data_IF_913118208400
#
_entry.id   IF_913118208400
#
_cell.length_a   1.000
_cell.length_b   1.000
_cell.length_c   1.000
_cell.angle_alpha   90.00
_cell.angle_beta   90.00
_cell.angle_gamma   90.00
#
_symmetry.space_group_name_H-M   'P 1'
#
loop_
_entity.id
_entity.type
_entity.pdbx_description
1 polymer ?
#
# COMPACT_ATOMS: atom_id res chain seq x y z
N UNK A 1 -4.04 -34.86 7.03
CA UNK A 1 -4.81 -33.69 6.98
C UNK A 1 -4.45 -33.32 5.25
N UNK A 2 -4.81 -33.56 4.38
CA UNK A 2 -4.78 -32.93 3.23
C UNK A 2 -4.13 -31.36 3.46
N UNK A 3 -3.17 -30.95 2.71
CA UNK A 3 -3.00 -29.58 2.70
C UNK A 3 -3.95 -28.94 1.48
N UNK A 4 -5.30 -28.43 1.85
CA UNK A 4 -6.28 -27.75 0.46
C UNK A 4 -5.18 -26.78 0.11
N UNK A 5 -4.78 -27.03 -1.18
CA UNK A 5 -4.32 -26.13 -1.92
C UNK A 5 -4.98 -24.99 -2.43
N UNK A 6 -4.76 -23.87 -2.72
CA UNK A 6 -5.56 -23.09 -3.68
C UNK A 6 -5.72 -23.18 -4.72
N UNK A 7 -7.06 -23.26 -5.74
CA UNK A 7 -7.18 -23.46 -7.10
C UNK A 7 -6.52 -22.75 -7.85
N UNK A 8 -5.62 -22.96 -8.95
CA UNK A 8 -5.02 -22.32 -9.71
C UNK A 8 -5.81 -21.93 -10.80
N UNK A 9 -6.86 -20.35 -10.24
CA UNK A 9 -7.68 -19.60 -11.36
C UNK A 9 -7.64 -18.20 -11.69
N UNK A 10 -6.54 -18.01 -11.22
CA UNK A 10 -6.45 -16.52 -11.77
C UNK A 10 -5.66 -15.65 -12.80
N UNK A 11 -6.12 -15.27 -13.53
CA UNK A 11 -5.69 -14.85 -15.07
C UNK A 11 -4.83 -13.97 -14.51
N UNK A 12 -4.05 -13.58 -16.00
CA UNK A 12 -2.87 -12.61 -15.96
C UNK A 12 -3.85 -11.40 -16.09
N UNK A 13 -4.61 -11.02 -16.71
CA UNK A 13 -5.20 -9.89 -16.78
C UNK A 13 -6.08 -9.71 -15.10
N UNK A 14 -6.43 -10.65 -14.23
CA UNK A 14 -7.70 -10.49 -13.32
C UNK A 14 -6.38 -10.39 -12.31
N UNK A 15 -5.18 -10.09 -12.53
CA UNK A 15 -3.79 -9.92 -11.78
C UNK A 15 -3.31 -8.81 -11.82
N UNK A 16 -3.85 -8.07 -13.32
CA UNK A 16 -3.14 -6.70 -13.77
C UNK A 16 -4.20 -5.86 -13.24
N UNK A 17 -4.95 -6.01 -13.34
CA UNK A 17 -6.80 -5.18 -13.06
C UNK A 17 -6.42 -4.94 -10.84
N UNK A 18 -6.06 -6.45 -10.59
CA UNK A 18 -5.48 -6.46 -8.54
C UNK A 18 -4.45 -5.24 -8.53
N UNK A 19 -3.42 -5.66 -9.25
CA UNK A 19 -2.07 -4.60 -9.20
C UNK A 19 -2.66 -3.27 -9.31
N UNK A 20 -2.89 -2.90 -10.40
CA UNK A 20 -3.71 -1.27 -10.68
C UNK A 20 -4.49 -1.02 -9.77
N UNK A 21 -5.69 -1.94 -9.59
CA UNK A 21 -6.66 -1.81 -8.58
C UNK A 21 -6.05 -1.44 -7.25
N UNK A 22 -5.19 -2.24 -6.79
CA UNK A 22 -4.51 -2.32 -5.25
C UNK A 22 -3.83 -1.37 -5.20
N UNK A 23 -2.79 -0.70 -6.43
CA UNK A 23 -2.19 0.46 -6.41
C UNK A 23 -2.78 1.59 -6.44
N UNK A 24 -3.46 2.14 -7.36
CA UNK A 24 -4.87 2.94 -7.59
C UNK A 24 -5.52 3.34 -6.44
N UNK A 25 -5.04 3.74 -5.64
CA UNK A 25 -6.43 4.04 -4.29
C UNK A 25 -6.71 5.22 -4.00
N UNK A 26 -6.32 5.67 -2.54
CA UNK A 26 -6.87 6.79 -1.93
C UNK A 26 -6.05 7.71 -2.02
N UNK A 27 -4.69 7.24 -2.26
CA UNK A 27 -3.23 8.22 -2.33
C UNK A 27 -3.12 9.32 -3.36
N UNK A 28 -3.60 8.88 -4.70
CA UNK A 28 -3.75 10.24 -6.16
C UNK A 28 -4.69 11.16 -5.37
N UNK A 29 -5.37 10.96 -4.78
CA UNK A 29 -6.70 11.88 -4.49
C UNK A 29 -6.16 12.56 -3.38
N UNK A 30 -5.90 12.35 -2.17
CA UNK A 30 -5.06 13.30 -1.11
C UNK A 30 -3.59 12.93 -0.63
N UNK A 31 -2.68 12.51 -0.93
CA UNK A 31 -0.98 12.80 -1.17
C UNK A 31 -0.69 13.94 -1.85
N UNK A 32 -1.59 14.57 -2.89
CA UNK A 32 -0.85 15.62 -3.45
C UNK A 32 -0.71 16.77 -2.21
N UNK A 33 -1.92 16.86 -1.16
CA UNK A 33 -1.40 18.05 -0.21
C UNK A 33 -0.21 17.54 0.63
N UNK A 34 0.22 17.13 1.20
CA UNK A 34 1.46 16.06 1.58
C UNK A 34 3.01 16.48 0.24
N UNK A 35 2.67 15.95 -0.83
CA UNK A 35 3.58 16.25 -2.11
C UNK A 35 3.68 17.90 -2.23
N UNK A 36 3.01 18.53 -2.43
CA UNK A 36 3.06 19.70 -2.57
C UNK A 36 3.63 20.92 -1.38
N UNK A 37 2.94 20.72 -0.04
CA UNK A 37 3.55 21.20 0.62
C UNK A 37 4.86 20.85 1.55
N UNK A 38 5.04 19.39 1.06
CA UNK A 38 6.71 19.06 1.33
C UNK A 38 7.61 20.12 0.41
N UNK A 39 7.30 20.02 -0.88
CA UNK A 39 8.09 20.14 -2.22
C UNK A 39 7.93 21.68 -2.62
N UNK A 40 7.31 22.13 -1.97
CA UNK A 40 6.70 24.01 -2.37
C UNK A 40 6.84 23.93 -3.70
N UNK A 41 6.82 22.91 -4.40
CA UNK A 41 7.10 23.73 -5.88
C UNK A 41 6.41 22.33 -6.76
N UNK A 42 5.98 23.19 -8.10
CA UNK A 42 4.92 21.71 -8.82
C UNK A 42 5.86 21.18 -9.37
N UNK A 43 7.64 21.10 -10.17
CA UNK A 43 8.55 20.58 -10.59
C UNK A 43 9.18 19.44 -9.58
N UNK A 44 9.24 19.97 -8.44
CA UNK A 44 9.83 18.89 -7.69
C UNK A 44 9.09 17.84 -7.08
N UNK A 45 7.41 18.52 -6.92
CA UNK A 45 6.31 17.11 -6.24
C UNK A 45 6.32 16.83 -7.75
N UNK A 46 6.39 16.98 -9.10
CA UNK A 46 6.18 16.09 -10.08
C UNK A 46 6.87 15.07 -10.12
N UNK A 47 8.27 15.39 -10.13
CA UNK A 47 9.30 14.49 -10.06
C UNK A 47 9.15 13.35 -9.00
N UNK A 48 8.79 13.99 -7.52
CA UNK A 48 8.25 12.59 -6.36
C UNK A 48 7.60 11.56 -7.25
N UNK A 49 6.86 11.96 -7.76
CA UNK A 49 5.90 11.23 -8.56
C UNK A 49 6.50 10.20 -9.34
N UNK A 50 7.63 10.68 -10.24
CA UNK A 50 8.14 10.07 -11.08
C UNK A 50 9.18 9.21 -10.43
N UNK A 51 9.88 9.60 -9.39
CA UNK A 51 11.09 9.22 -9.14
C UNK A 51 10.40 7.81 -8.31
N UNK A 52 9.57 7.77 -7.41
CA UNK A 52 8.43 6.97 -7.05
C UNK A 52 8.32 6.04 -7.75
N UNK A 53 7.27 5.97 -8.80
CA UNK A 53 7.32 5.18 -10.36
C UNK A 53 8.06 4.35 -10.32
N UNK A 54 9.23 5.20 -10.99
CA UNK A 54 10.72 4.11 -11.26
C UNK A 54 11.19 3.35 -10.24
N UNK A 55 11.28 3.54 -8.59
CA UNK A 55 11.83 2.74 -7.69
C UNK A 55 10.81 2.06 -7.75
N UNK A 56 9.41 1.64 -7.69
CA UNK A 56 8.76 0.94 -7.68
C UNK A 56 8.92 -0.41 -8.79
N UNK A 57 8.94 0.18 -9.93
CA UNK A 57 8.96 -0.52 -11.02
C UNK A 57 10.05 -1.52 -11.12
N UNK A 58 11.36 -0.67 -10.49
CA UNK A 58 13.00 -1.54 -10.43
C UNK A 58 12.50 -2.28 -8.93
N UNK A 59 11.90 -2.10 -7.91
CA UNK A 59 11.46 -3.03 -6.78
C UNK A 59 10.67 -3.95 -7.93
N UNK A 60 9.38 -4.32 -8.13
CA UNK A 60 8.90 -4.86 -8.34
C UNK A 60 9.34 -5.75 -9.46
N UNK A 61 10.21 -5.29 -10.34
CA UNK A 61 11.11 -6.22 -11.36
C UNK A 61 11.84 -7.00 -10.36
N UNK A 62 12.38 -6.93 -9.26
CA UNK A 62 13.44 -7.62 -8.75
C UNK A 62 12.76 -8.01 -7.87
N UNK A 63 11.44 -7.95 -6.75
CA UNK A 63 10.31 -9.01 -6.37
C UNK A 63 9.83 -10.44 -7.04
N UNK A 64 9.63 -9.66 -8.18
CA UNK A 64 9.74 -10.78 -9.70
C UNK A 64 10.01 -12.01 -9.12
N UNK A 65 11.47 -11.89 -9.40
CA UNK A 65 12.50 -13.32 -9.48
C UNK A 65 12.19 -14.04 -8.36
N UNK A 66 12.54 -13.21 -6.97
CA UNK A 66 11.88 -14.18 -5.80
C UNK A 66 10.53 -14.65 -5.38
N UNK A 67 9.96 -13.64 -6.31
CA UNK A 67 8.03 -14.37 -6.13
C UNK A 67 8.07 -15.29 -7.22
N UNK A 68 8.49 -15.38 -8.13
CA UNK A 68 8.96 -16.75 -9.57
C UNK A 68 9.54 -17.82 -8.84
N UNK A 69 10.86 -17.48 -7.61
CA UNK A 69 11.07 -19.34 -7.53
C UNK A 69 10.31 -19.36 -6.24
N UNK A 70 9.65 -18.70 -5.67
CA UNK A 70 8.66 -19.33 -4.47
C UNK A 70 6.78 -19.10 -4.85
N UNK A 71 6.51 -19.32 -5.57
CA UNK A 71 5.01 -19.32 -5.93
C UNK A 71 4.04 -19.76 -4.97
N UNK A 72 4.46 -19.36 -3.91
CA UNK A 72 3.32 -19.97 -3.09
C UNK A 72 2.03 -18.65 -2.37
N UNK A 73 1.72 -18.99 -1.76
CA UNK A 73 0.76 -18.00 -1.08
C UNK A 73 1.12 -17.55 -0.17
N UNK A 74 1.99 -16.10 0.55
CA UNK A 74 2.27 -15.44 2.02
C UNK A 74 3.19 -14.54 1.12
N UNK A 75 3.91 -14.16 0.16
CA UNK A 75 4.72 -13.52 -0.18
C UNK A 75 6.06 -12.88 0.62
N UNK A 76 6.28 -12.23 1.17
CA UNK A 76 6.79 -11.40 1.74
C UNK A 76 7.15 -12.55 2.65
N UNK A 77 6.91 -12.88 3.60
CA UNK A 77 6.89 -13.90 4.64
C UNK A 77 7.69 -14.58 4.16
N UNK A 78 7.09 -15.58 3.40
CA UNK A 78 7.95 -17.19 2.83
C UNK A 78 9.06 -16.16 2.13
N UNK A 79 9.06 -14.96 1.15
CA UNK A 79 10.27 -15.19 0.79
C UNK A 79 11.28 -14.65 1.97
N UNK A 80 11.37 -13.62 2.83
CA UNK A 80 12.49 -13.54 3.79
C UNK A 80 12.55 -14.44 5.25
N UNK A 81 11.67 -15.90 4.93
CA UNK A 81 11.72 -17.07 5.33
C UNK A 81 13.01 -17.85 4.79
N UNK A 82 12.58 -17.62 4.04
CA UNK A 82 13.43 -18.40 2.64
C UNK A 82 14.85 -18.39 2.77
N UNK A 83 15.34 -16.59 2.50
CA UNK A 83 16.59 -16.51 2.95
C UNK A 83 17.15 -15.99 4.39
N UNK A 84 16.23 -15.77 5.14
CA UNK A 84 17.03 -15.20 6.07
C UNK A 84 16.81 -16.05 7.57
N UNK A 85 15.77 -16.94 7.44
CA UNK A 85 15.21 -17.94 8.44
C UNK A 85 13.89 -17.11 8.63
N UNK A 86 13.54 -18.21 9.84
CA UNK A 86 12.43 -17.86 10.63
C UNK A 86 11.83 -17.05 11.12
N UNK A 87 12.71 -16.68 11.81
CA UNK A 87 12.25 -15.17 12.52
C UNK A 87 12.14 -13.96 11.81
N UNK A 88 13.00 -13.64 10.42
CA UNK A 88 12.53 -12.44 9.90
C UNK A 88 11.23 -12.73 9.05
N UNK A 89 10.80 -14.16 8.26
CA UNK A 89 9.79 -14.53 8.02
C UNK A 89 8.55 -13.73 8.94
N UNK A 90 8.79 -14.46 10.72
CA UNK A 90 8.02 -14.27 11.15
C UNK A 90 8.08 -12.50 11.48
N UNK A 91 9.21 -11.59 11.37
CA UNK A 91 9.08 -10.44 11.77
C UNK A 91 8.11 -9.46 10.82
N UNK A 92 8.25 -9.77 9.45
CA UNK A 92 7.39 -9.08 8.59
C UNK A 92 5.73 -9.29 8.45
N UNK A 93 5.79 -10.55 8.61
CA UNK A 93 4.12 -11.22 8.94
C UNK A 93 3.56 -10.33 10.06
N UNK A 94 4.77 -10.11 11.42
CA UNK A 94 4.33 -9.48 12.61
C UNK A 94 3.84 -7.84 12.30
N UNK A 95 5.05 -7.16 11.54
CA UNK A 95 4.39 -5.95 11.19
C UNK A 95 3.52 -5.50 10.38
N UNK A 96 3.58 -7.02 9.84
CA UNK A 96 2.15 -6.50 8.87
C UNK A 96 0.69 -6.43 9.67
N UNK A 97 0.66 -7.45 10.16
CA UNK A 97 -0.52 -7.76 11.70
C UNK A 97 -0.64 -6.49 12.29
N UNK A 98 -0.08 -5.94 13.17
CA UNK A 98 0.38 -4.64 14.24
C UNK A 98 0.61 -3.72 13.45
N UNK A 99 1.01 -3.32 12.12
CA UNK A 99 1.51 -1.95 12.12
C UNK A 99 0.90 -1.91 10.35
N UNK A 100 1.29 -2.30 9.48
CA UNK A 100 0.76 -2.31 7.76
C UNK A 100 -0.70 -2.33 7.65
N UNK A 101 -1.73 -3.36 8.08
CA UNK A 101 -3.04 -3.63 7.97
C UNK A 101 -3.67 -2.75 8.48
N UNK A 102 -3.62 -2.62 10.18
CA UNK A 102 -4.17 -1.97 10.97
C UNK A 102 -3.97 -0.44 10.72
N UNK A 103 -2.59 0.16 10.37
CA UNK A 103 -2.36 1.69 9.82
C UNK A 103 -3.36 2.01 8.35
N UNK A 104 -3.13 1.08 7.52
CA UNK A 104 -3.68 1.48 6.17
C UNK A 104 -5.46 1.08 6.27
N UNK A 105 -5.81 0.50 7.46
CA UNK A 105 -7.00 0.25 7.73
C UNK A 105 -7.76 1.45 8.49
N UNK A 106 -6.97 2.72 9.15
CA UNK A 106 -6.53 3.73 10.08
C UNK A 106 -7.18 4.84 9.17
N UNK A 107 -6.08 5.02 8.36
CA UNK A 107 -5.86 5.89 7.71
C UNK A 107 -7.09 6.11 6.34
N UNK A 108 -6.98 5.04 5.89
CA UNK A 108 -7.89 5.71 4.74
C UNK A 108 -9.61 5.48 5.09
N UNK A 109 -9.81 5.47 7.08
CA UNK A 109 -11.26 5.33 7.12
C UNK A 109 -11.17 6.99 7.65
N UNK A 110 -10.16 7.09 8.50
CA UNK A 110 -9.85 8.98 8.42
C UNK A 110 -9.87 9.63 7.34
N UNK A 111 -9.48 9.25 6.17
CA UNK A 111 -9.45 10.15 5.05
C UNK A 111 -10.81 9.85 4.55
N UNK A 112 -11.55 8.86 4.42
CA UNK A 112 -12.61 8.70 3.99
C UNK A 112 -13.95 9.87 4.65
N UNK A 113 -13.76 9.64 6.34
CA UNK A 113 -14.29 10.49 7.03
C UNK A 113 -13.88 11.86 6.88
N UNK A 114 -12.68 12.52 6.88
CA UNK A 114 -12.24 14.03 5.97
C UNK A 114 -12.61 14.24 4.94
N UNK A 115 -13.27 13.03 3.68
CA UNK A 115 -13.84 13.66 2.66
C UNK A 115 -14.85 13.56 2.70
N UNK A 116 -15.85 12.88 3.81
CA UNK A 116 -17.46 13.12 3.78
C UNK A 116 -17.48 13.97 4.57
N UNK A 117 -16.76 14.12 5.38
CA UNK A 117 -17.24 16.00 6.14
C UNK A 117 -17.47 16.94 5.10
N UNK A 118 -16.38 16.91 4.22
CA UNK A 118 -15.70 18.17 3.54
C UNK A 118 -17.24 18.00 1.85
N UNK A 119 -17.94 16.79 1.87
CA UNK A 119 -18.68 16.54 0.66
C UNK A 119 -20.04 17.10 1.38
N UNK A 120 -20.43 17.13 2.77
CA UNK A 120 -21.77 17.27 3.26
C UNK A 120 -21.43 18.26 4.30
N UNK A 121 -20.54 19.04 4.21
CA UNK A 121 -20.40 20.18 5.15
C UNK A 121 -20.53 20.21 6.26
N UNK A 122 -19.86 18.81 7.03
CA UNK A 122 -20.35 18.48 8.25
C UNK A 122 -18.67 18.96 9.09
N UNK A 123 -19.11 19.11 10.72
CA UNK A 123 -18.09 19.62 11.15
C UNK A 123 -17.06 18.63 11.33
N UNK A 124 -15.49 18.95 11.70
CA UNK A 124 -14.79 18.30 11.79
C UNK A 124 -14.51 17.35 13.10
N UNK A 125 -14.83 17.64 14.26
CA UNK A 125 -15.35 17.08 15.18
C UNK A 125 -16.11 15.07 14.71
N UNK A 126 -16.50 15.64 13.71
CA UNK A 126 -17.05 13.86 13.12
C UNK A 126 -16.33 13.18 12.39
N UNK A 127 -15.19 13.79 12.03
CA UNK A 127 -14.80 13.19 11.32
C UNK A 127 -14.08 11.33 12.22
N UNK A 128 -13.61 11.84 13.11
CA UNK A 128 -13.13 10.17 13.92
C UNK A 128 -14.65 9.27 14.39
N UNK A 129 -15.73 9.83 14.43
CA UNK A 129 -16.83 9.15 14.95
C UNK A 129 -17.11 8.76 13.51
N UNK A 130 -17.09 8.97 12.20
CA UNK A 130 -17.41 8.61 11.18
C UNK A 130 -16.49 7.45 10.23
N UNK A 131 -14.78 7.91 11.05
CA UNK A 131 -13.79 7.20 10.61
C UNK A 131 -13.95 5.35 11.48
N UNK A 132 -14.58 5.43 12.55
CA UNK A 132 -14.61 4.48 13.30
C UNK A 132 -16.17 3.67 13.04
N UNK A 133 -17.25 4.26 12.81
CA UNK A 133 -18.28 3.70 12.09
C UNK A 133 -18.04 3.28 10.54
N UNK A 134 -16.74 3.83 10.07
CA UNK A 134 -17.07 3.07 8.42
C UNK A 134 -15.69 1.76 8.82
N UNK A 135 -15.12 1.89 9.73
CA UNK A 135 -13.74 1.02 10.10
C UNK A 135 -14.92 -0.67 10.68
N UNK A 136 -15.55 -0.20 11.32
CA UNK A 136 -16.20 -1.11 12.31
C UNK A 136 -17.62 -1.84 10.80
N UNK A 137 -18.16 -1.37 10.14
CA UNK A 137 -19.16 -1.56 9.06
C UNK A 137 -18.36 -2.08 8.60
N UNK A 138 -17.07 -1.67 7.63
CA UNK A 138 -16.30 -2.79 6.67
C UNK A 138 -15.94 -4.09 7.28
N UNK A 139 -15.48 -3.19 8.64
CA UNK A 139 -15.04 -5.06 8.89
C UNK A 139 -16.40 -5.80 9.20
N UNK A 140 -17.41 -5.94 9.54
CA UNK A 140 -18.55 -6.17 9.78
C UNK A 140 -19.06 -6.90 8.40
N UNK A 141 -18.91 -5.73 7.21
CA UNK A 141 -19.22 -7.00 6.03
C UNK A 141 -18.41 -8.20 5.32
N UNK A 142 -16.71 -7.94 6.10
CA UNK A 142 -16.04 -8.56 5.55
C UNK A 142 -16.32 -9.77 6.11
N UNK A 143 -16.90 -10.05 7.60
CA UNK A 143 -16.71 -11.02 8.19
C UNK A 143 -18.35 -11.82 8.22
N UNK A 144 -18.92 -11.78 7.08
CA UNK A 144 -20.61 -11.59 6.30
C UNK A 144 -20.01 -12.48 5.33
N UNK A 145 -18.62 -12.78 4.81
CA UNK A 145 -18.00 -13.33 3.63
C UNK A 145 -18.00 -12.54 2.61
N UNK A 146 -16.68 -13.17 1.68
CA UNK A 146 -16.43 -12.70 0.23
C UNK A 146 -17.06 -12.57 -0.74
N UNK A 147 -17.98 -13.05 -0.60
CA UNK A 147 -19.43 -12.70 -1.89
C UNK A 147 -19.61 -11.37 -1.43
N UNK A 148 -20.03 -10.77 -0.61
CA UNK A 148 -19.98 -9.43 -0.41
C UNK A 148 -19.26 -8.06 -0.99
N UNK A 149 -18.10 -8.71 -0.12
CA UNK A 149 -16.83 -7.83 0.04
C UNK A 149 -16.06 -8.14 -1.34
N UNK A 150 -15.93 -9.08 -1.78
CA UNK A 150 -15.64 -9.57 -3.43
C UNK A 150 -16.41 -8.03 -4.24
N UNK A 151 -17.72 -8.38 -4.09
CA UNK A 151 -18.99 -7.28 -5.08
C UNK A 151 -18.78 -6.11 -4.71
N UNK A 152 -18.31 -5.51 -3.21
CA UNK A 152 -18.07 -4.19 -3.42
C UNK A 152 -16.57 -3.79 -3.79
N UNK A 153 -15.78 -5.13 -3.67
CA UNK A 153 -14.25 -4.79 -4.32
C UNK A 153 -14.14 -4.78 -5.65
N UNK A 154 -15.43 -5.16 -6.50
CA UNK A 154 -15.78 -5.09 -8.27
C UNK A 154 -16.02 -4.05 -8.43
N UNK A 155 -16.92 -3.20 -7.81
CA UNK A 155 -18.06 -2.26 -7.94
C UNK A 155 -16.82 -0.91 -8.07
N UNK A 156 -16.29 -1.15 -6.56
CA UNK A 156 -15.36 0.05 -6.49
C UNK A 156 -14.16 0.26 -7.55
N UNK A 157 -13.55 -1.02 -8.10
CA UNK A 157 -12.79 -1.04 -8.72
C UNK A 157 -12.95 -0.23 -10.51
N UNK A 158 -13.90 -0.33 -10.59
CA UNK A 158 -14.40 -0.02 -12.24
C UNK A 158 -14.67 1.64 -11.69
N UNK A 159 -15.41 1.91 -10.53
CA UNK A 159 -16.17 3.47 -10.51
C UNK A 159 -14.64 3.77 -10.44
N UNK A 160 -13.50 4.04 -9.83
CA UNK A 160 -12.69 4.57 -9.11
C UNK A 160 -11.93 5.26 -10.43
N UNK A 161 -12.08 4.43 -11.72
CA UNK A 161 -10.68 4.88 -12.46
C UNK A 161 -11.79 6.22 -12.97
N UNK A 162 -13.19 6.44 -13.02
CA UNK A 162 -14.23 7.44 -13.79
C UNK A 162 -13.59 8.65 -13.19
N UNK A 163 -13.76 9.01 -11.68
CA UNK A 163 -12.95 9.97 -11.37
C UNK A 163 -11.79 10.64 -11.85
N UNK A 164 -10.55 9.65 -11.97
CA UNK A 164 -9.65 9.99 -12.32
C UNK A 164 -9.15 10.55 -13.96
N UNK A 165 -10.08 9.22 -15.21
CA UNK A 165 -10.16 9.71 -16.45
C UNK A 165 -11.05 11.10 -16.74
N UNK A 166 -11.93 11.70 -15.77
CA UNK A 166 -12.69 13.02 -15.95
C UNK A 166 -11.70 13.83 -15.45
N UNK A 167 -10.89 13.99 -13.73
CA UNK A 167 -10.20 15.09 -14.03
C UNK A 167 -9.32 14.98 -15.01
N UNK A 168 -8.42 14.03 -15.29
CA UNK A 168 -7.43 14.03 -16.25
C UNK A 168 -7.63 14.84 -17.55
N UNK A 169 -8.62 14.09 -18.12
CA UNK A 169 -9.25 14.95 -19.33
C UNK A 169 -9.77 16.54 -19.24
N UNK A 170 -10.32 16.70 -18.33
CA UNK A 170 -11.11 18.25 -17.78
C UNK A 170 -10.12 19.30 -17.19
N UNK A 171 -8.87 18.64 -16.68
CA UNK A 171 -7.89 19.19 -16.16
C UNK A 171 -6.33 19.84 -17.26
N UNK A 172 -6.43 18.79 -18.13
CA UNK A 172 -5.20 19.16 -18.84
C UNK A 172 -5.87 19.87 -20.01
N UNK A 173 -6.96 19.75 -19.93
CA UNK A 173 -8.34 20.84 -21.08
C UNK A 173 -8.39 22.08 -20.75
N UNK A 174 -7.88 22.79 -18.98
CA UNK A 174 -8.33 23.78 -18.43
C UNK A 174 -8.00 24.85 -18.93
N UNK A 175 -8.68 26.17 -19.56
CA UNK A 175 -8.75 27.23 -20.11
C UNK A 175 -7.08 28.17 -19.75
N UNK A 176 -7.06 28.02 -17.95
CA UNK A 176 -5.89 28.62 -17.59
C UNK A 176 -4.88 27.77 -17.20
N UNK A 177 -4.14 26.32 -18.15
CA UNK A 177 -3.87 25.59 -17.79
C UNK A 177 -1.97 25.61 -18.57
N UNK A 178 -1.35 24.53 -18.68
CA UNK A 178 0.27 24.59 -19.55
C UNK A 178 1.29 24.55 -18.52
N UNK A 179 2.27 24.48 -19.91
CA UNK A 179 3.65 24.14 -18.66
C UNK A 179 3.89 25.42 -17.57
N UNK A 180 3.32 26.58 -18.07
CA UNK A 180 3.64 27.80 -16.92
C UNK A 180 3.41 27.26 -15.18
N UNK A 181 2.06 26.32 -15.58
CA UNK A 181 1.68 26.14 -14.30
C UNK A 181 2.81 25.18 -13.23
N UNK A 182 3.49 24.14 -14.07
CA UNK A 182 4.72 23.57 -13.58
C UNK A 182 6.09 24.15 -13.43
N UNK A 183 5.71 25.31 -13.38
CA UNK A 183 7.23 26.23 -12.77
C UNK A 183 6.46 27.46 -11.59
N UNK A 184 7.59 27.10 -10.30
CA UNK A 184 8.99 27.09 -10.30
C UNK A 184 9.47 25.49 -10.27
N UNK A 185 10.03 24.81 -10.31
CA UNK A 185 10.98 23.18 -10.49
C UNK A 185 11.03 23.17 -9.36
N UNK A 186 12.10 24.20 -8.37
CA UNK A 186 12.32 24.45 -6.75
C UNK A 186 11.95 25.29 -6.33
N UNK A 187 11.93 25.92 -5.03
CA UNK A 187 11.73 27.04 -4.31
C UNK A 187 12.71 27.20 -2.92
N UNK A 188 13.79 28.30 -2.83
CA UNK A 188 14.14 28.46 -1.90
C UNK A 188 14.12 28.31 -0.39
N UNK A 189 12.44 28.22 0.36
CA UNK A 189 11.75 28.21 1.45
C UNK A 189 11.45 26.68 1.67
N UNK A 190 11.73 25.68 0.44
CA UNK A 190 11.75 24.03 0.67
C UNK A 190 13.11 23.70 0.52
N UNK A 191 14.22 23.67 1.11
CA UNK A 191 15.27 22.98 0.75
C UNK A 191 15.14 21.74 -0.30
N UNK A 192 16.06 21.23 -1.31
CA UNK A 192 15.80 20.15 -2.37
C UNK A 192 15.82 18.97 -1.51
N UNK A 193 16.64 18.71 -0.84
CA UNK A 193 17.56 17.40 -0.02
C UNK A 193 16.39 16.84 0.97
N UNK A 194 15.60 18.19 1.74
CA UNK A 194 15.24 17.21 2.90
C UNK A 194 13.11 17.76 2.34
N UNK A 195 13.03 18.45 1.55
CA UNK A 195 11.74 18.21 0.97
C UNK A 195 11.78 17.48 -0.27
N UNK A 196 12.34 16.56 -0.90
CA UNK A 196 12.32 15.33 -1.74
C UNK A 196 12.35 14.14 -1.20
N UNK A 197 12.82 14.48 0.34
CA UNK A 197 12.81 12.90 1.28
C UNK A 197 11.45 12.82 1.24
N UNK A 198 10.68 13.67 2.10
CA UNK A 198 9.26 13.55 2.37
C UNK A 198 8.46 13.62 1.36
N UNK A 199 8.24 14.16 0.23
CA UNK A 199 7.79 14.40 -1.08
C UNK A 199 7.56 12.35 -1.76
N UNK A 200 8.62 11.89 -1.37
CA UNK A 200 8.70 10.96 -2.06
C UNK A 200 8.18 10.09 -1.58
N UNK A 201 8.49 10.45 0.15
CA UNK A 201 7.38 9.51 1.41
C UNK A 201 6.12 9.58 0.98
N UNK A 202 5.77 10.72 0.64
CA UNK A 202 4.32 10.96 0.63
C UNK A 202 3.63 10.43 -0.63
N UNK A 203 4.50 10.17 -1.87
CA UNK A 203 4.20 9.80 -3.11
C UNK A 203 4.50 7.93 -2.87
N UNK A 204 5.15 7.40 -2.52
CA UNK A 204 5.39 5.77 -2.26
C UNK A 204 4.12 5.22 -0.95
N UNK A 205 3.68 6.05 -0.02
CA UNK A 205 1.99 5.21 -0.19
C UNK A 205 1.31 5.30 -1.24
N UNK A 206 0.95 6.29 -1.87
CA UNK A 206 0.14 6.08 -3.37
C UNK A 206 0.76 5.35 -4.01
N UNK A 207 1.91 4.49 -4.33
CA UNK A 207 2.49 3.34 -5.06
C UNK A 207 1.96 2.27 -4.09
N UNK A 208 1.66 2.43 -3.09
CA UNK A 208 1.30 1.12 -2.06
C UNK A 208 0.31 0.30 -2.50
N UNK A 209 0.92 -0.77 -2.30
CA UNK A 209 -0.14 -1.89 -2.54
C UNK A 209 0.53 -2.97 -3.91
N UNK A 210 1.21 -2.90 -4.34
CA UNK A 210 1.73 -3.49 -5.27
C UNK A 210 2.44 -4.55 -5.33
N UNK A 211 2.86 -4.73 -4.38
CA UNK A 211 3.62 -6.06 -3.50
C UNK A 211 3.03 -7.23 -2.93
N UNK A 212 1.13 -6.93 -3.02
CA UNK A 212 0.45 -8.09 -2.24
C UNK A 212 0.02 -8.86 -3.54
N UNK A 213 0.73 -8.36 -4.55
CA UNK A 213 0.03 -9.33 -5.74
C UNK A 213 1.53 -10.59 -6.11
N UNK A 214 1.93 -10.74 -5.26
CA UNK A 214 2.82 -11.47 -5.06
C UNK A 214 2.31 -13.25 -3.80
N UNK A 215 1.04 -12.01 -2.95
CA UNK A 215 0.66 -13.19 -2.20
C UNK A 215 -0.07 -14.22 -3.39
N UNK A 216 -1.11 -13.51 -4.31
CA UNK A 216 -1.74 -13.98 -5.38
C UNK A 216 -0.81 -14.97 -6.50
N UNK A 217 0.71 -15.28 -6.10
CA UNK A 217 1.25 -15.75 -7.03
C UNK A 217 0.93 -17.08 -7.27
N UNK A 218 0.74 -18.17 -5.81
CA UNK A 218 0.17 -19.23 -5.58
C UNK A 218 -1.05 -19.77 -6.53
N UNK A 219 -1.97 -18.74 -6.89
CA UNK A 219 -3.58 -19.42 -7.07
C UNK A 219 -2.91 -18.09 -9.16
N UNK A 220 -2.16 -17.93 -9.47
CA UNK A 220 -1.92 -17.44 -10.92
C UNK A 220 -1.45 -18.50 -11.72
N UNK A 221 -2.10 -18.66 -13.18
CA UNK A 221 -1.77 -19.34 -14.39
C UNK A 221 -0.65 -18.87 -14.93
N UNK A 222 0.21 -19.66 -14.86
CA UNK A 222 2.26 -19.83 -15.23
C UNK A 222 2.63 -18.65 -14.41
N UNK A 223 2.86 -18.07 -13.14
CA UNK A 223 3.33 -17.25 -12.26
C UNK A 223 4.33 -16.99 -12.93
N UNK A 224 5.43 -17.51 -13.47
CA UNK A 224 6.75 -17.42 -13.96
C UNK A 224 6.83 -17.20 -15.24
N UNK A 225 5.58 -16.43 -15.97
CA UNK A 225 5.49 -16.11 -16.62
C UNK A 225 4.69 -14.69 -16.94
N UNK A 226 3.80 -14.83 -16.01
CA UNK A 226 2.31 -13.23 -15.97
C UNK A 226 3.20 -12.74 -14.89
N UNK A 227 3.47 -13.00 -13.52
CA UNK A 227 3.75 -12.02 -13.05
C UNK A 227 4.67 -10.87 -13.27
N UNK A 228 5.94 -11.36 -13.53
CA UNK A 228 6.64 -9.89 -14.37
C UNK A 228 5.79 -9.03 -14.77
N UNK A 229 5.38 -9.09 -16.30
CA UNK A 229 4.87 -8.57 -17.21
C UNK A 229 3.37 -7.57 -16.25
N UNK A 230 2.88 -8.64 -15.35
CA UNK A 230 1.19 -8.65 -14.72
C UNK A 230 1.99 -6.71 -13.64
N UNK A 231 3.19 -7.37 -13.13
CA UNK A 231 3.81 -5.94 -11.93
C UNK A 231 4.50 -4.51 -12.82
N UNK A 232 5.27 -4.85 -13.85
CA UNK A 232 6.03 -4.38 -14.62
C UNK A 232 4.77 -3.14 -15.46
N UNK A 233 3.76 -3.75 -15.89
CA UNK A 233 2.74 -3.40 -17.00
C UNK A 233 1.82 -2.66 -16.00
N UNK A 234 1.47 -3.48 -14.67
CA UNK A 234 0.28 -2.47 -13.71
C UNK A 234 1.56 -1.35 -13.37
N UNK A 235 2.58 -1.19 -12.75
CA UNK A 235 2.91 0.29 -12.03
C UNK A 235 3.67 1.45 -13.45
N UNK A 236 3.89 0.76 -14.24
CA UNK A 236 4.10 1.65 -15.86
C UNK A 236 2.30 2.52 -15.89
N UNK A 237 1.65 1.65 -15.88
CA UNK A 237 0.19 2.15 -15.81
C UNK A 237 -0.13 3.44 -14.81
N UNK A 238 0.16 2.71 -13.72
CA UNK A 238 -0.10 3.60 -12.14
C UNK A 238 1.14 5.22 -12.58
N UNK A 239 2.08 4.74 -12.85
CA UNK A 239 3.28 5.51 -12.97
C UNK A 239 2.43 7.06 -14.00
N UNK A 240 2.23 6.68 -15.32
CA UNK A 240 1.31 7.47 -16.00
C UNK A 240 0.31 8.26 -15.87
N UNK A 241 -0.68 7.10 -15.03
CA UNK A 241 -1.79 7.94 -14.54
C UNK A 241 -1.46 8.80 -13.49
N UNK A 242 -0.39 8.78 -12.75
CA UNK A 242 -0.68 9.55 -11.84
C UNK A 242 0.47 10.65 -12.22
N UNK A 243 1.31 10.86 -13.05
CA UNK A 243 1.74 12.19 -13.43
C UNK A 243 0.82 12.45 -14.39
N UNK A 244 -0.28 12.46 -14.90
CA UNK A 244 -1.52 12.78 -15.89
C UNK A 244 -2.38 13.74 -15.10
N UNK A 245 -2.73 13.01 -13.82
CA UNK A 245 -3.86 13.52 -12.63
C UNK A 245 -2.59 14.58 -12.29
N UNK A 246 -1.66 14.67 -11.96
CA UNK A 246 -0.80 15.50 -10.82
C UNK A 246 -0.72 16.80 -11.87
N UNK A 247 -0.49 16.91 -13.67
CA UNK A 247 -0.32 17.97 -14.07
C UNK A 247 -2.05 18.54 -14.33
N UNK A 248 -2.46 17.85 -14.31
CA UNK A 248 -3.89 18.21 -14.29
C UNK A 248 -4.40 18.91 -12.97
N UNK A 249 -3.97 18.67 -11.97
CA UNK A 249 -4.15 19.06 -10.89
C UNK A 249 -3.76 20.51 -10.93
N UNK A 250 -2.31 20.48 -11.02
CA UNK A 250 -1.46 21.72 -11.51
C UNK A 250 -1.84 22.73 -12.21
N UNK A 251 -2.70 22.00 -13.36
CA UNK A 251 -3.45 22.64 -14.27
C UNK A 251 -4.53 23.84 -13.75
N UNK A 252 -4.95 23.25 -12.55
CA UNK A 252 -6.09 23.85 -12.35
C UNK A 252 -6.22 24.99 -10.72
N UNK A 253 -4.88 24.46 -9.85
CA UNK A 253 -4.37 24.59 -8.92
C UNK A 253 -2.93 24.78 -8.93
N UNK A 254 -2.42 25.90 -7.79
CA UNK A 254 -0.71 25.72 -7.52
C UNK A 254 -0.08 25.49 -6.57
N UNK A 255 0.93 24.81 -6.37
CA UNK A 255 1.19 24.06 -5.12
C UNK A 255 0.84 24.47 -3.41
N UNK A 256 0.59 25.65 -3.54
CA UNK A 256 0.05 26.18 -2.09
C UNK A 256 -0.82 25.91 -2.25
N UNK A 257 -2.49 26.33 -2.74
CA UNK A 257 -3.43 25.78 -3.07
C UNK A 257 -3.75 24.23 -2.54
N UNK A 258 -3.09 23.09 -3.41
CA UNK A 258 -2.56 21.90 -3.06
C UNK A 258 -2.54 21.65 -1.23
N UNK A 259 -1.19 22.10 -1.46
CA UNK A 259 -1.01 22.05 0.46
C UNK A 259 -1.91 22.55 1.13
N UNK A 260 -2.72 23.33 0.85
CA UNK A 260 -3.66 24.48 1.69
C UNK A 260 -5.05 23.25 2.41
N UNK A 261 -5.31 22.47 1.36
CA UNK A 261 -6.35 21.61 2.07
C UNK A 261 -6.36 20.41 1.83
N UNK A 262 -6.87 19.27 2.87
CA UNK A 262 -6.60 17.92 3.31
C UNK A 262 -7.14 16.82 2.08
N UNK A 263 -8.26 17.85 1.41
CA UNK A 263 -9.08 17.17 0.08
C UNK A 263 -8.62 18.01 -1.64
N UNK A 264 -7.30 17.87 -1.92
CA UNK A 264 -7.07 18.55 -3.44
C UNK A 264 -7.44 18.28 -4.23
N UNK A 265 -7.93 16.68 -4.20
CA UNK A 265 -8.38 16.17 -5.68
C UNK A 265 -10.16 16.81 -5.82
N UNK A 266 -10.82 16.88 -4.20
CA UNK A 266 -11.64 17.18 -4.11
C UNK A 266 -12.17 18.91 -4.79
N UNK A 267 -11.25 19.52 -4.34
CA UNK A 267 -10.78 20.61 -4.76
C UNK A 267 -11.00 20.96 -5.98
N UNK A 268 -9.86 20.47 -6.57
CA UNK A 268 -9.73 20.91 -8.40
C UNK A 268 -11.10 20.36 -8.60
N UNK A 269 -11.58 19.12 -8.71
CA UNK A 269 -13.09 18.96 -9.14
C UNK A 269 -14.18 20.01 -8.71
N UNK A 270 -14.06 20.96 -7.69
CA UNK A 270 -14.54 21.93 -7.75
C UNK A 270 -14.60 23.18 -8.24
N UNK A 271 -13.40 23.40 -9.13
CA UNK A 271 -12.92 24.08 -10.07
C UNK A 271 -12.78 23.55 -11.63
N UNK A 272 -13.14 22.06 -11.74
CA UNK A 272 -13.17 21.36 -12.65
C UNK A 272 -14.85 21.86 -13.22
N UNK A 273 -15.46 21.01 -12.65
CA UNK A 273 -17.02 21.06 -12.44
C UNK A 273 -18.33 21.78 -11.60
N UNK A 274 -18.59 22.65 -11.96
CA UNK A 274 -19.85 23.56 -11.21
C UNK A 274 -21.08 22.88 -10.67
N UNK A 275 -21.56 23.33 -9.95
CA UNK A 275 -22.71 22.81 -9.05
C UNK A 275 -22.60 20.89 -8.98
N UNK A 276 -23.43 20.26 -9.08
CA UNK A 276 -23.26 18.71 -9.46
C UNK A 276 -22.31 18.03 -9.91
N UNK A 277 -21.73 18.59 -11.06
CA UNK A 277 -20.53 17.68 -11.58
C UNK A 277 -19.45 17.67 -10.54
N UNK A 278 -19.21 18.58 -10.01
CA UNK A 278 -17.85 18.69 -8.88
C UNK A 278 -18.54 17.47 -7.81
N UNK A 279 -19.87 17.22 -6.87
CA UNK A 279 -20.10 16.76 -6.09
C UNK A 279 -20.47 14.82 -6.77
N UNK A 280 -20.32 14.98 -7.93
CA UNK A 280 -20.67 13.76 -8.85
C UNK A 280 -18.96 12.62 -8.70
N UNK A 281 -18.14 13.77 -9.10
CA UNK A 281 -16.29 12.98 -9.01
C UNK A 281 -15.75 13.01 -7.69
N UNK A 282 -16.77 14.01 -6.47
CA UNK A 282 -16.12 13.68 -4.93
C UNK A 282 -16.74 12.10 -4.44
N UNK A 283 -17.97 11.92 -5.27
CA UNK A 283 -18.88 10.68 -4.82
C UNK A 283 -18.09 9.39 -4.80
N UNK A 284 -17.15 9.79 -6.19
CA UNK A 284 -16.66 8.58 -7.28
C UNK A 284 -15.39 8.06 -6.10
N UNK A 285 -14.70 9.89 -5.67
CA UNK A 285 -13.11 9.62 -4.83
C UNK A 285 -13.52 8.60 -3.57
N UNK A 286 -14.82 8.85 -2.52
CA UNK A 286 -15.51 8.34 -1.43
C UNK A 286 -15.12 6.99 -2.03
N UNK A 287 -16.02 6.53 -2.97
CA UNK A 287 -15.98 4.92 -3.20
C UNK A 287 -14.82 4.58 -3.78
N UNK A 288 -13.94 5.03 -4.33
CA UNK A 288 -12.42 4.11 -4.03
C UNK A 288 -11.88 4.40 -2.64
N UNK A 289 -11.76 5.19 -2.18
CA UNK A 289 -11.17 5.05 -0.54
C UNK A 289 -11.98 3.85 0.35
N UNK A 290 -13.35 4.26 0.03
CA UNK A 290 -14.31 2.77 0.53
C UNK A 290 -13.63 1.68 -0.06
N UNK A 291 -13.33 1.36 -1.57
CA UNK A 291 -12.91 0.26 -2.18
C UNK A 291 -11.32 -0.37 -1.89
N UNK A 292 -10.12 0.93 -1.22
CA UNK A 292 -9.29 0.86 -0.68
C UNK A 292 -9.50 0.16 0.45
N UNK A 293 -10.29 0.44 1.93
CA UNK A 293 -10.21 -0.19 2.83
C UNK A 293 -10.76 -1.33 2.69
N UNK A 294 -11.74 -1.59 2.07
CA UNK A 294 -12.14 -3.34 1.86
C UNK A 294 -11.32 -4.06 1.13
N UNK A 295 -10.27 -3.63 0.57
CA UNK A 295 -9.70 -4.44 -0.28
C UNK A 295 -8.56 -4.85 0.86
N UNK A 296 -7.46 -3.68 1.44
CA UNK A 296 -7.13 -3.90 3.07
C UNK A 296 -7.56 -4.57 4.12
N UNK A 297 -8.82 -5.20 3.92
CA UNK A 297 -8.91 -6.10 5.25
C UNK A 297 -9.12 -6.99 4.57
N UNK A 298 -9.61 -7.49 3.10
CA UNK A 298 -9.39 -8.40 2.46
C UNK A 298 -8.09 -9.05 2.71
N UNK A 299 -7.36 -8.91 2.13
CA UNK A 299 -6.04 -8.81 2.15
C UNK A 299 -5.39 -9.20 3.78
N UNK A 300 -5.68 -8.69 4.63
CA UNK A 300 -5.06 -7.95 5.87
C UNK A 300 -5.37 -9.75 6.84
N UNK A 301 -6.73 -10.05 6.66
CA UNK A 301 -7.57 -11.73 7.08
C UNK A 301 -6.56 -12.29 7.05
N UNK A 302 -5.59 -12.81 5.80
CA UNK A 302 -4.99 -13.96 5.64
C UNK A 302 -3.61 -13.84 6.64
N UNK A 303 -3.22 -12.38 7.18
CA UNK A 303 -1.66 -12.39 7.87
C UNK A 303 -1.98 -13.52 8.94
N UNK A 304 -2.82 -12.79 9.90
CA UNK A 304 -2.96 -13.57 11.46
C UNK A 304 -3.06 -15.16 11.03
N UNK A 305 -3.87 -15.55 10.29
CA UNK A 305 -4.02 -16.50 10.17
C UNK A 305 -3.17 -17.60 9.47
N UNK A 306 -1.89 -17.10 8.34
CA UNK A 306 -0.71 -17.24 8.03
C UNK A 306 0.43 -17.64 9.04
N UNK A 307 0.46 -16.82 10.45
CA UNK A 307 1.41 -17.28 11.07
C UNK A 307 0.80 -18.11 12.13
N UNK A 308 -0.54 -17.89 12.14
CA UNK A 308 -1.42 -19.25 13.22
C UNK A 308 -1.12 -20.67 12.95
N UNK A 309 -1.14 -20.32 11.49
CA UNK A 309 -0.82 -22.10 11.28
C UNK A 309 0.42 -22.73 10.93
N UNK A 310 1.76 -21.92 11.11
CA UNK A 310 2.90 -22.00 11.52
C UNK A 310 2.94 -21.99 13.17
N UNK A 311 1.98 -22.03 14.18
CA UNK A 311 2.77 -21.34 15.41
C UNK A 311 2.86 -20.63 15.63
N UNK A 312 2.93 -19.62 15.40
CA UNK A 312 4.06 -18.44 15.87
C UNK A 312 3.43 -17.32 16.91
N UNK A 313 2.31 -17.58 16.59
CA UNK A 313 1.71 -16.71 17.55
C UNK A 313 0.79 -17.20 18.65
N UNK A 314 0.87 -16.44 20.32
CA UNK A 314 0.20 -16.97 21.52
C UNK A 314 -1.37 -16.71 20.84
N UNK A 315 -2.12 -17.67 21.31
CA UNK A 315 -3.40 -18.26 21.29
C UNK A 315 -3.32 -18.48 19.91
N UNK A 316 -2.40 -19.24 19.05
CA UNK A 316 -2.37 -20.04 17.30
C UNK A 316 -3.70 -20.73 16.69
N UNK A 317 -4.20 -21.39 18.37
CA UNK A 317 -5.65 -22.11 17.69
C UNK A 317 -6.72 -21.23 18.04
N UNK A 318 -6.90 -20.27 18.42
CA UNK A 318 -7.48 -19.38 18.40
C UNK A 318 -7.71 -18.50 16.95
N UNK A 319 -6.16 -18.02 16.38
CA UNK A 319 -6.36 -16.95 15.24
C UNK A 319 -6.33 -18.19 13.95
N UNK A 320 -5.84 -18.91 14.48
CA UNK A 320 -5.84 -20.36 12.91
C UNK A 320 -7.38 -20.89 12.59
N UNK A 321 -8.45 -20.69 13.57
CA UNK A 321 -9.83 -20.54 13.39
C UNK A 321 -10.72 -20.17 12.48
N UNK A 322 -11.07 -20.72 11.66
CA UNK A 322 -12.20 -20.36 10.52
C UNK A 322 -13.50 -20.85 10.87
N UNK A 323 -14.02 -19.56 10.63
CA UNK A 323 -15.69 -19.78 10.01
C UNK A 323 -16.25 -20.62 9.47
N UNK A 324 -17.06 -21.79 9.86
CA UNK A 324 -17.79 -23.09 8.99
C UNK A 324 -18.96 -22.04 7.93
N UNK A 325 -19.22 -20.89 8.57
CA UNK A 325 -20.47 -20.20 7.42
C UNK A 325 -19.62 -19.48 5.97
N UNK A 326 -18.71 -18.74 7.18
CA UNK A 326 -18.03 -17.98 5.76
C UNK A 326 -16.70 -17.70 5.35
N UNK A 327 -16.17 -19.05 5.80
CA UNK A 327 -14.36 -19.79 5.33
C UNK A 327 -13.53 -18.69 5.61
N UNK A 328 -13.93 -18.02 6.26
CA UNK A 328 -12.89 -16.35 6.99
C UNK A 328 -12.14 -16.87 8.10
N UNK A 329 -11.19 -16.17 8.59
CA UNK A 329 -10.41 -16.17 10.14
C UNK A 329 -10.64 -14.98 10.52
N UNK A 330 -12.01 -14.90 10.67
CA UNK A 330 -12.56 -13.74 11.22
C UNK A 330 -11.87 -13.12 12.59
N UNK A 331 -11.26 -14.02 13.49
CA UNK A 331 -10.54 -13.83 14.74
C UNK A 331 -8.86 -12.37 14.70
N UNK A 332 -8.55 -12.75 14.05
CA UNK A 332 -7.56 -12.17 13.33
C UNK A 332 -8.02 -10.36 12.67
N UNK A 333 -8.76 -10.44 11.83
CA UNK A 333 -9.69 -9.44 11.64
C UNK A 333 -10.09 -8.59 13.11
N UNK A 334 -10.46 -9.05 14.16
CA UNK A 334 -10.75 -8.75 15.22
C UNK A 334 -9.88 -7.44 15.95
N UNK A 335 -8.81 -8.37 16.15
CA UNK A 335 -7.43 -7.86 16.60
C UNK A 335 -7.27 -6.50 15.64
N UNK A 336 -7.00 -7.23 14.46
CA UNK A 336 -6.62 -5.56 13.52
C UNK A 336 -7.98 -4.67 13.74
N UNK A 337 -8.61 -4.73 13.87
CA UNK A 337 -9.44 -3.50 13.88
C UNK A 337 -9.57 -2.92 15.40
N UNK A 338 -9.16 -3.73 16.62
CA UNK A 338 -9.00 -3.37 17.17
C UNK A 338 -7.58 -2.42 18.02
N UNK A 339 -6.65 -2.72 16.88
CA UNK A 339 -5.16 -1.66 16.68
C UNK A 339 -5.80 -0.40 15.60
N UNK A 340 -6.63 -0.64 14.57
CA UNK A 340 -6.82 0.41 13.50
C UNK A 340 -7.85 1.34 14.67
N UNK A 341 -8.30 1.12 14.96
CA UNK A 341 -9.44 2.11 16.09
C UNK A 341 -8.56 2.54 16.92
N UNK A 342 -8.00 2.16 17.56
CA UNK A 342 -6.47 2.82 18.28
C UNK A 342 -5.60 3.87 17.97
N UNK A 343 -5.13 3.29 16.86
CA UNK A 343 -4.41 4.19 15.40
C UNK A 343 -5.62 5.44 14.72
N UNK A 344 -6.76 5.38 14.92
CA UNK A 344 -7.62 6.35 14.65
C UNK A 344 -7.66 7.43 15.54
N UNK A 345 -7.65 6.71 16.80
CA UNK A 345 -7.87 7.80 17.92
C UNK A 345 -6.61 8.74 18.41
N UNK A 346 -5.39 8.01 17.79
CA UNK A 346 -4.13 8.44 18.26
C UNK A 346 -3.51 8.97 17.11
N UNK A 347 -3.96 8.59 15.78
CA UNK A 347 -3.01 9.01 14.87
C UNK A 347 -3.81 10.20 13.39
N UNK A 348 -3.27 10.41 12.82
CA UNK A 348 -3.25 11.27 11.79
C UNK A 348 -2.95 10.93 10.53
N UNK A 349 -3.82 11.00 9.73
CA UNK A 349 -3.55 10.74 8.13
C UNK A 349 -2.51 10.45 7.59
N UNK A 350 -1.52 11.69 7.63
CA UNK A 350 -0.36 11.64 7.17
C UNK A 350 0.82 10.72 7.65
N UNK A 351 0.51 10.95 9.27
CA UNK A 351 1.51 10.60 10.18
C UNK A 351 1.50 8.79 10.07
N UNK A 352 0.16 7.89 9.94
CA UNK A 352 -0.30 6.64 9.56
C UNK A 352 0.13 6.44 8.40
N UNK A 353 0.20 7.51 7.18
CA UNK A 353 0.69 6.94 5.81
C UNK A 353 2.14 7.25 5.63
N UNK A 354 3.19 7.59 7.11
CA UNK A 354 4.35 7.96 6.81
C UNK A 354 5.29 6.05 7.56
N UNK A 355 4.41 6.04 8.60
CA UNK A 355 4.57 4.99 9.70
C UNK A 355 4.74 3.50 8.48
N UNK A 356 3.00 3.35 7.17
CA UNK A 356 3.13 2.62 6.47
C UNK A 356 4.31 2.25 6.21
N UNK A 357 4.78 3.65 5.31
CA UNK A 357 5.74 3.02 4.53
C UNK A 357 7.16 2.62 4.91
N UNK A 358 7.07 3.64 5.72
CA UNK A 358 8.89 3.33 6.46
C UNK A 358 8.93 1.83 7.54
N UNK A 359 8.01 1.09 7.59
CA UNK A 359 7.85 0.02 8.27
C UNK A 359 7.77 -0.86 7.04
N UNK A 360 7.07 -0.76 6.19
CA UNK A 360 7.24 -1.68 5.45
C UNK A 360 8.01 -2.07 4.29
N UNK A 361 9.06 -1.07 3.84
CA UNK A 361 10.22 -0.56 2.96
C UNK A 361 11.18 -1.29 3.52
N UNK A 362 11.34 -1.37 5.14
CA UNK A 362 12.48 -1.84 5.73
C UNK A 362 12.64 -3.40 5.26
N UNK A 363 11.50 -3.82 5.00
CA UNK A 363 10.93 -5.46 5.29
C UNK A 363 10.94 -5.65 2.99
N UNK A 364 11.29 -4.90 2.39
CA UNK A 364 11.02 -4.31 1.00
C UNK A 364 12.66 -4.34 0.59
N UNK A 365 13.16 -3.77 1.42
CA UNK A 365 14.41 -3.66 1.19
C UNK A 365 15.20 -5.07 1.23
N UNK A 366 15.19 -5.46 2.22
CA UNK A 366 15.70 -6.76 2.84
C UNK A 366 14.71 -8.41 1.48
N UNK A 367 13.75 -8.15 0.83
CA UNK A 367 13.33 -8.61 0.04
C UNK A 367 14.45 -8.78 -1.32
N UNK A 368 14.82 -7.42 -1.50
CA UNK A 368 15.77 -6.89 -3.07
C UNK A 368 17.22 -7.43 -2.42
N UNK A 369 17.56 -7.20 -1.01
CA UNK A 369 18.74 -7.66 -0.70
C UNK A 369 19.03 -8.93 -1.23
N UNK A 370 17.86 -9.82 -0.76
CA UNK A 370 17.43 -11.42 -0.84
C UNK A 370 17.42 -11.83 -1.78
N UNK A 371 17.19 -11.19 -3.03
CA UNK A 371 17.22 -12.03 -4.74
C UNK A 371 19.00 -11.92 -4.88
N UNK A 372 19.51 -10.99 -4.59
CA UNK A 372 21.43 -10.82 -4.42
C UNK A 372 22.10 -11.90 -3.91
N UNK A 373 21.30 -11.99 -2.68
CA UNK A 373 21.86 -12.92 -1.41
C UNK A 373 21.58 -14.43 -2.55
N UNK A 374 20.32 -14.48 -3.17
CA UNK A 374 19.84 -16.20 -3.50
C UNK A 374 20.76 -16.21 -4.84
N UNK A 375 21.11 -15.48 -5.32
CA UNK A 375 21.86 -15.32 -6.69
C UNK A 375 23.32 -15.57 -6.34
N UNK A 376 23.53 -15.71 -5.01
CA UNK A 376 25.05 -16.16 -4.62
C UNK A 376 24.90 -17.64 -3.64
N UNK A 377 24.06 -17.60 -3.25
CA UNK A 377 23.42 -19.04 -1.83
C UNK A 377 23.07 -20.02 -2.59
N UNK A 378 22.17 -19.65 -3.96
CA UNK A 378 21.37 -20.33 -4.47
C UNK A 378 21.94 -20.84 -6.08
N UNK A 379 22.56 -20.23 -7.17
CA UNK A 379 23.16 -20.05 -8.28
C UNK A 379 22.22 -20.84 -9.12
N UNK A 380 21.77 -22.61 -8.59
CA UNK A 380 21.55 -23.44 -9.85
C UNK A 380 19.61 -23.58 -9.21
N UNK A 381 19.15 -23.03 -8.72
CA UNK A 381 18.10 -22.98 -8.41
C UNK A 381 17.22 -22.41 -9.62
N UNK A 382 16.05 -23.28 -10.17
CA UNK A 382 15.00 -22.92 -11.30
C UNK A 382 14.52 -21.34 -10.90
N UNK A 383 14.97 -20.66 -12.24
CA UNK A 383 14.48 -18.88 -11.96
C UNK A 383 13.22 -18.83 -13.34
N UNK A 384 12.20 -18.94 -13.32
CA UNK A 384 11.31 -18.87 -14.49
C UNK A 384 11.68 -17.67 -14.93
N UNK A 385 11.58 -16.61 -14.02
CA UNK A 385 11.78 -14.90 -14.36
C UNK A 385 13.65 -14.83 -13.59
N UNK A 386 14.17 -13.81 -14.75
CA UNK A 386 15.54 -13.22 -14.13
C UNK A 386 15.41 -11.81 -14.44
N UNK A 387 15.74 -11.15 -13.21
CA UNK A 387 15.49 -9.38 -13.34
C UNK A 387 16.59 -8.77 -14.09
N UNK A 388 16.21 -8.39 -15.16
CA UNK A 388 17.30 -7.56 -16.58
C UNK A 388 17.77 -7.17 -15.44
N UNK A 389 19.14 -6.49 -16.48
CA UNK A 389 19.88 -5.79 -16.09
C UNK A 389 20.45 -5.51 -15.12
N UNK A 390 20.74 -6.74 -14.47
CA UNK A 390 21.46 -7.15 -13.26
C UNK A 390 22.86 -7.00 -12.80
N UNK A 391 23.69 -6.42 -12.30
CA UNK A 391 22.65 -6.23 -10.83
C UNK A 391 22.08 -4.47 -10.83
N UNK A 392 22.10 -4.21 -11.73
CA UNK A 392 21.55 -2.19 -11.65
C UNK A 392 20.37 -2.05 -11.57
N UNK A 393 19.78 -2.73 -11.56
CA UNK A 393 18.59 -2.45 -11.57
C UNK A 393 17.91 -3.18 -9.91
N UNK A 394 18.38 -4.26 -9.63
CA UNK A 394 18.05 -4.43 -7.86
C UNK A 394 18.86 -3.31 -6.91
N UNK A 395 19.85 -3.30 -7.02
CA UNK A 395 20.63 -2.00 -6.72
C UNK A 395 19.73 -0.21 -6.91
N UNK A 396 18.92 0.28 -7.34
CA UNK A 396 18.26 0.96 -7.76
C UNK A 396 17.21 1.26 -7.02
N UNK A 397 16.51 -0.36 -6.62
CA UNK A 397 15.38 -0.35 -5.29
C UNK A 397 15.83 -0.49 -3.86
N UNK A 398 17.26 -1.17 -4.17
CA UNK A 398 17.51 -1.45 -2.61
C UNK A 398 17.95 0.55 -2.26
N UNK A 399 18.73 1.39 -3.07
CA UNK A 399 19.60 2.46 -2.97
C UNK A 399 18.26 3.39 -2.66
N UNK A 400 17.09 3.11 -3.53
CA UNK A 400 15.47 3.93 -3.23
C UNK A 400 15.08 3.59 -1.99
N UNK A 401 15.01 2.23 -1.16
CA UNK A 401 14.60 2.32 -0.26
C UNK A 401 15.72 1.96 1.04
N UNK A 402 16.78 2.01 0.89
CA UNK A 402 17.70 2.89 1.88
C UNK A 402 17.21 4.11 1.79
N UNK A 403 17.43 5.06 0.97
CA UNK A 403 17.12 6.41 0.96
C UNK A 403 15.69 6.99 1.73
N UNK A 404 14.91 6.20 1.63
CA UNK A 404 13.42 5.84 2.72
C UNK A 404 13.37 5.79 3.67
N UNK A 405 14.13 4.85 4.21
CA UNK A 405 14.46 4.25 5.64
C UNK A 405 15.26 5.61 6.80
N UNK A 406 16.27 5.31 5.54
CA UNK A 406 17.37 6.83 6.60
C UNK A 406 16.66 8.34 6.52
N UNK A 407 15.95 8.63 5.56
CA UNK A 407 15.95 9.89 5.36
C UNK A 407 14.35 9.69 6.58
N UNK A 408 13.20 8.68 6.54
CA UNK A 408 12.27 8.32 7.61
C UNK A 408 13.02 8.28 9.28
N UNK A 409 14.34 8.16 9.36
CA UNK A 409 14.53 8.17 10.53
C UNK A 409 14.96 9.41 11.06
N UNK A 410 15.62 10.29 10.28
CA UNK A 410 16.10 11.55 10.45
C UNK A 410 14.93 12.70 10.36
N UNK A 411 13.83 12.64 9.29
CA UNK A 411 13.10 13.42 9.90
C UNK A 411 11.75 13.59 10.75
N UNK A 412 10.99 12.04 10.78
CA UNK A 412 10.34 12.21 11.73
C UNK A 412 10.91 10.29 12.70
N UNK A 413 11.71 10.84 13.38
CA UNK A 413 12.33 10.65 14.54
C UNK A 413 11.31 9.39 15.20
N UNK A 414 10.31 10.07 15.60
CA UNK A 414 8.85 9.79 16.35
C UNK A 414 8.50 8.33 15.94
N UNK A 415 7.77 8.66 13.99
CA UNK A 415 6.88 7.37 13.85
C UNK A 415 8.34 6.71 13.55
N UNK A 416 9.36 6.60 13.24
CA UNK A 416 10.15 5.95 12.80
C UNK A 416 10.52 4.92 14.04
N UNK A 417 10.50 5.17 15.30
CA UNK A 417 10.93 4.91 16.43
C UNK A 417 9.70 3.64 16.86
N UNK A 418 8.58 4.14 16.86
CA UNK A 418 7.25 3.90 17.00
C UNK A 418 7.10 2.50 16.15
N UNK A 419 7.71 2.49 14.96
CA UNK A 419 8.25 1.18 13.84
C UNK A 419 8.84 0.60 13.96
N UNK A 420 9.90 0.94 14.94
CA UNK A 420 11.14 -0.05 15.23
C UNK A 420 10.76 -1.03 16.41
N UNK A 421 10.34 -0.12 17.19
CA UNK A 421 9.96 -0.66 18.74
C UNK A 421 8.33 -1.49 18.72
N UNK A 422 7.78 -1.56 18.09
CA UNK A 422 6.53 -2.44 17.88
C UNK A 422 7.01 -3.84 16.79
N UNK A 423 7.59 -3.17 15.70
CA UNK A 423 8.35 -4.68 15.29
C UNK A 423 8.84 -5.27 16.09
N UNK A 424 9.96 -4.88 16.98
CA UNK A 424 10.70 -5.67 17.96
C UNK A 424 10.43 -6.32 18.43
N UNK A 425 9.10 -6.11 19.34
CA UNK A 425 8.01 -6.55 20.40
C UNK A 425 7.80 -7.99 19.58
N UNK A 426 7.71 -7.89 18.32
CA UNK A 426 7.51 -9.56 17.78
C UNK A 426 8.48 -10.42 18.21
N UNK A 427 10.02 -10.12 18.59
CA UNK A 427 10.47 -10.89 18.98
C UNK A 427 10.48 -11.59 20.50
N UNK A 428 10.16 -10.75 21.19
CA UNK A 428 9.27 -12.10 22.67
C UNK A 428 8.69 -12.48 22.21
N UNK A 429 7.62 -12.06 21.68
CA UNK A 429 6.69 -13.11 21.14
C UNK A 429 6.76 -14.29 20.04
N UNK A 430 7.64 -14.35 19.44
CA UNK A 430 8.15 -15.65 18.38
C UNK A 430 9.14 -16.43 19.40
N UNK A 431 9.71 -15.58 20.12
CA UNK A 431 10.24 -16.86 21.24
C UNK A 431 9.92 -17.42 22.29
N UNK A 432 8.45 -16.51 22.72
CA UNK A 432 7.65 -17.46 23.39
C UNK A 432 7.24 -18.62 22.61
N UNK A 433 6.62 -18.27 21.91
CA UNK A 433 5.99 -19.50 21.04
C UNK A 433 6.95 -20.38 20.50
N UNK A 434 7.61 -20.21 20.18
CA UNK A 434 8.84 -21.08 19.48
C UNK A 434 9.02 -22.04 21.11
N UNK A 435 9.97 -21.75 22.11
CA UNK A 435 9.61 -22.50 23.51
C UNK A 435 8.35 -23.25 23.34
N UNK A 436 6.90 -22.63 23.27
CA UNK A 436 5.67 -23.04 23.67
C UNK A 436 5.32 -24.41 22.85
N UNK A 437 5.41 -24.06 21.82
CA UNK A 437 5.04 -25.17 20.67
C UNK A 437 6.09 -25.83 20.03
N UNK A 438 6.83 -25.37 20.13
CA UNK A 438 8.14 -26.56 19.46
C UNK A 438 8.16 -26.18 18.02
N UNK A 439 8.24 -24.83 17.68
CA UNK A 439 8.59 -24.77 16.19
C UNK A 439 10.05 -24.70 15.50
N UNK A 440 10.24 -25.94 15.18
CA UNK A 440 11.28 -26.16 14.57
C UNK A 440 11.59 -25.02 13.52
N UNK A 441 13.56 -24.63 13.03
CA UNK A 441 14.17 -23.59 12.56
C UNK A 441 14.54 -23.85 10.68
N UNK A 442 14.29 -24.89 10.57
CA UNK A 442 14.27 -25.21 9.09
C UNK A 442 12.67 -26.36 8.88
N UNK A 443 12.22 -26.24 7.46
CA UNK A 443 11.83 -27.36 7.34
C UNK A 443 12.95 -28.53 7.28
N UNK A 444 12.42 -29.46 8.02
CA UNK A 444 13.74 -30.81 7.97
C UNK A 444 13.04 -31.77 7.40
#
# INVERSE_FOLDING_TARGET
>A
MEKKELKKEVSGLTALTVVVGTVIGAGIFFKPTAVYGASGAPGLGLLAWFVAGIITIAGGLTVAEIGTIYPQTGGMMIYLEKVYGRWVGFLVGWAQMIIYYPANIAALTIIFATQFSSLFALSDSTIVPVAIATAIFLMGINFLGTKYSGRIQTVATILKLIPILVIIVAGLLYPGGGAVRLVPFSVESHPVLTSFGSALMATLFAYDGWINVGTLAGEMKKPGKMLPKVIIGGLSIVMAVYLLINVAYLFVLDSNQLAGTDTPAALAASYLFEGIGGKLVTIGILISVFGGINGYILSGLRIPYALATQKMLPFSHWFAKINPKTNLPINGGILMLGIALLMILTGQFNQLTDLIVFVIWIFITLTFIGVLILRKTEPDIERPYKVPFYPIIPLIAIIGGLYIVFNTLIVQPQNAFIGIFFTLIGIPVYLYCKKKYGVPEKDQ
#
